data_IF_311132472382
#
_entry.id   IF_311132472382
#
_cell.length_a   1.000
_cell.length_b   1.000
_cell.length_c   1.000
_cell.angle_alpha   90.00
_cell.angle_beta   90.00
_cell.angle_gamma   90.00
#
_symmetry.space_group_name_H-M   'P 1'
#
loop_
_entity.id
_entity.type
_entity.pdbx_description
1 polymer ?
#
# COMPACT_ATOMS: atom_id res chain seq x y z
N UNK A 1 27.99 4.95 -4.06
CA UNK A 1 27.11 5.23 -5.61
C UNK A 1 25.99 4.40 -4.93
N UNK A 2 24.98 4.69 -4.94
CA UNK A 2 23.74 4.05 -4.73
C UNK A 2 23.49 2.91 -5.95
N UNK A 3 23.03 2.06 -5.06
CA UNK A 3 22.13 1.02 -5.94
C UNK A 3 21.32 1.25 -6.62
N UNK A 4 20.79 0.24 -8.00
CA UNK A 4 19.75 0.51 -8.72
C UNK A 4 18.45 -0.85 -8.80
N UNK A 5 17.89 -0.36 -8.52
CA UNK A 5 16.61 -1.28 -8.99
C UNK A 5 16.18 -1.52 -10.11
N UNK A 6 16.05 -2.65 -11.23
CA UNK A 6 14.96 -2.64 -12.35
C UNK A 6 13.92 -3.09 -11.56
N UNK A 7 12.53 -1.59 -12.13
CA UNK A 7 11.43 -2.47 -12.06
C UNK A 7 10.75 -2.36 -13.33
N UNK A 8 9.80 -3.36 -13.37
CA UNK A 8 9.07 -3.03 -15.15
C UNK A 8 7.91 -2.06 -14.72
N UNK A 9 7.17 -1.25 -14.02
CA UNK A 9 6.76 -0.36 -14.46
C UNK A 9 7.58 1.36 -14.43
N UNK A 10 8.71 1.28 -13.40
CA UNK A 10 9.37 2.47 -13.50
C UNK A 10 10.78 2.45 -13.47
N UNK A 11 11.16 1.51 -14.76
CA UNK A 11 12.40 1.65 -14.99
C UNK A 11 13.19 1.58 -13.70
N UNK A 12 14.32 2.02 -13.78
CA UNK A 12 15.94 2.57 -13.18
C UNK A 12 15.50 3.18 -11.74
N UNK A 13 15.31 2.17 -9.99
CA UNK A 13 15.08 3.36 -9.18
C UNK A 13 16.44 3.58 -8.85
N UNK A 14 16.54 4.59 -8.01
CA UNK A 14 18.17 4.92 -7.42
C UNK A 14 17.95 5.03 -5.99
N UNK A 15 18.20 4.39 -5.02
CA UNK A 15 18.18 4.00 -3.99
C UNK A 15 19.77 4.49 -3.08
N UNK A 16 19.77 5.14 -1.90
CA UNK A 16 21.15 5.34 -1.36
C UNK A 16 21.37 3.90 -0.36
N UNK A 17 23.06 3.65 -0.19
CA UNK A 17 23.28 2.49 0.53
C UNK A 17 22.69 2.15 1.87
N UNK A 18 22.22 3.58 2.55
CA UNK A 18 21.42 3.24 3.89
C UNK A 18 20.23 2.98 3.80
N UNK A 19 19.74 3.73 2.74
CA UNK A 19 18.00 2.94 2.47
C UNK A 19 18.31 1.24 1.53
N UNK A 20 19.42 0.95 1.04
CA UNK A 20 19.33 -0.12 0.67
C UNK A 20 19.45 -1.44 2.06
N UNK A 21 20.09 -0.41 3.36
CA UNK A 21 20.74 -1.52 4.86
C UNK A 21 18.60 -2.24 5.01
N UNK A 22 17.73 -1.22 4.86
CA UNK A 22 16.22 -1.55 4.86
C UNK A 22 15.79 -2.31 3.73
N UNK A 23 15.98 -2.06 2.78
CA UNK A 23 15.40 -2.77 1.57
C UNK A 23 15.89 -4.29 2.04
N UNK A 24 17.54 -4.55 2.50
CA UNK A 24 17.91 -5.64 2.30
C UNK A 24 17.95 -6.24 3.96
N UNK A 25 16.81 -5.80 4.53
CA UNK A 25 16.76 -6.16 6.22
C UNK A 25 15.27 -7.73 5.86
N UNK A 26 15.25 -8.40 7.06
CA UNK A 26 14.35 -9.36 6.97
C UNK A 26 12.78 -8.79 6.89
N UNK A 27 12.38 -7.83 7.41
CA UNK A 27 11.05 -7.42 7.45
C UNK A 27 11.01 -6.72 6.27
N UNK A 28 11.60 -6.43 5.83
CA UNK A 28 11.25 -6.03 4.35
C UNK A 28 11.25 -6.94 3.28
N UNK A 29 12.23 -8.08 3.04
CA UNK A 29 12.43 -8.80 2.17
C UNK A 29 11.02 -10.02 2.33
N UNK A 30 10.55 -9.81 3.48
CA UNK A 30 9.19 -10.85 3.73
C UNK A 30 8.11 -10.42 2.62
N UNK A 31 8.55 -8.80 2.60
CA UNK A 31 7.14 -8.54 1.63
C UNK A 31 7.37 -9.16 -0.46
N UNK A 32 8.53 -9.76 -0.08
CA UNK A 32 8.58 -10.43 -1.35
C UNK A 32 7.38 -11.84 -1.50
N UNK A 33 7.16 -11.65 -0.54
CA UNK A 33 5.98 -13.34 -0.47
C UNK A 33 4.63 -12.74 0.20
N UNK A 34 4.79 -11.61 -0.34
CA UNK A 34 3.28 -10.78 0.17
C UNK A 34 2.52 -10.23 -0.74
N UNK A 35 1.81 -10.89 -1.54
CA UNK A 35 1.31 -10.31 -2.61
C UNK A 35 0.31 -8.99 -2.63
N UNK A 36 0.42 -8.36 -3.52
CA UNK A 36 -0.34 -7.11 -3.51
C UNK A 36 -1.61 -7.03 -3.82
N UNK A 37 -2.34 -8.50 -4.32
CA UNK A 37 -3.70 -8.57 -5.27
C UNK A 37 -4.18 -9.43 -4.39
N UNK A 38 -4.01 -10.19 -3.15
CA UNK A 38 -4.53 -11.56 -2.86
C UNK A 38 -4.65 -12.52 -3.48
N UNK A 39 -5.92 -12.76 -3.33
CA UNK A 39 -6.13 -14.03 -4.70
C UNK A 39 -6.57 -14.04 -5.81
N UNK A 40 -6.54 -12.35 -6.16
CA UNK A 40 -6.52 -11.97 -7.68
C UNK A 40 -6.05 -12.83 -8.93
N UNK A 41 -4.92 -13.39 -8.24
CA UNK A 41 -3.95 -14.44 -9.32
C UNK A 41 -4.72 -15.57 -9.95
N UNK A 42 -5.68 -15.97 -8.94
CA UNK A 42 -6.60 -17.21 -9.30
C UNK A 42 -7.56 -16.61 -10.47
N UNK A 43 -7.30 -15.64 -10.96
CA UNK A 43 -8.39 -14.92 -11.29
C UNK A 43 -7.91 -14.25 -13.06
N UNK A 44 -7.03 -13.68 -12.13
CA UNK A 44 -6.19 -12.85 -13.40
C UNK A 44 -4.63 -13.54 -13.38
N UNK A 45 -4.07 -14.65 -13.83
CA UNK A 45 -3.46 -15.32 -13.62
C UNK A 45 -1.77 -14.49 -13.53
N UNK A 46 -1.63 -13.64 -14.22
CA UNK A 46 -0.17 -12.86 -13.97
C UNK A 46 -0.09 -11.77 -12.93
N UNK A 47 -1.47 -11.82 -11.85
CA UNK A 47 -1.31 -11.15 -11.14
C UNK A 47 -0.45 -11.18 -9.89
N UNK A 48 0.46 -11.65 -9.71
CA UNK A 48 1.61 -12.90 -9.16
C UNK A 48 2.79 -11.32 -8.35
N UNK A 49 2.50 -10.27 -8.28
CA UNK A 49 3.48 -9.46 -7.86
C UNK A 49 3.29 -9.07 -6.75
N UNK A 50 4.30 -8.60 -5.68
CA UNK A 50 4.41 -8.81 -4.68
C UNK A 50 4.58 -7.18 -4.19
N UNK A 51 4.44 -7.17 -2.96
CA UNK A 51 4.25 -5.24 -1.62
C UNK A 51 5.71 -5.07 -2.10
N UNK A 52 6.63 -6.07 -2.19
CA UNK A 52 8.03 -5.34 -2.31
C UNK A 52 8.69 -4.63 -3.59
N UNK A 53 7.95 -4.82 -4.65
CA UNK A 53 8.17 -4.03 -5.93
C UNK A 53 7.50 -2.76 -5.67
N UNK A 54 6.11 -2.84 -5.08
CA UNK A 54 5.64 -1.87 -5.25
C UNK A 54 5.82 -0.56 -3.59
N UNK A 55 6.80 -1.45 -2.63
CA UNK A 55 7.02 -0.13 -1.78
C UNK A 55 8.14 0.48 -2.28
N UNK A 56 8.93 -0.12 -3.23
CA UNK A 56 10.22 0.64 -3.69
C UNK A 56 9.51 1.61 -4.84
N UNK A 57 8.54 1.00 -5.81
CA UNK A 57 7.91 2.16 -6.67
C UNK A 57 7.15 3.40 -6.37
N UNK A 58 6.61 2.93 -4.97
CA UNK A 58 6.09 4.32 -4.33
C UNK A 58 7.01 4.93 -3.82
N UNK A 59 8.16 4.51 -3.52
CA UNK A 59 9.41 5.69 -2.91
C UNK A 59 9.83 6.56 -4.21
N UNK A 60 9.87 5.60 -4.89
CA UNK A 60 10.54 6.61 -6.35
C UNK A 60 9.38 7.66 -6.87
N UNK A 61 8.82 7.22 -6.89
CA UNK A 61 7.44 8.02 -7.34
C UNK A 61 7.08 9.17 -6.31
N UNK A 62 7.25 9.42 -5.02
CA UNK A 62 7.07 10.55 -4.26
C UNK A 62 8.19 10.97 -4.06
N UNK A 63 9.25 10.67 -4.99
CA UNK A 63 10.28 11.28 -4.90
C UNK A 63 10.27 12.12 -6.13
N UNK A 64 9.97 11.83 -6.88
CA UNK A 64 9.55 12.77 -8.05
C UNK A 64 8.40 13.45 -8.09
N UNK A 65 7.64 13.11 -7.12
CA UNK A 65 6.51 13.87 -7.09
C UNK A 65 6.91 15.06 -5.98
N UNK A 66 7.26 15.14 -5.18
CA UNK A 66 8.05 16.37 -4.61
C UNK A 66 8.93 16.99 -5.34
N UNK A 67 9.50 16.44 -5.67
CA UNK A 67 10.50 17.27 -6.80
C UNK A 67 9.86 18.46 -7.99
N UNK A 68 9.15 17.71 -8.55
CA UNK A 68 8.05 18.43 -9.49
C UNK A 68 7.11 19.41 -8.59
N UNK A 69 6.44 18.83 -7.95
CA UNK A 69 5.73 20.24 -6.85
C UNK A 69 6.24 21.44 -6.32
N UNK A 70 7.54 20.78 -5.69
CA UNK A 70 8.30 21.97 -5.34
C UNK A 70 9.03 22.79 -6.46
N UNK A 71 9.25 22.26 -7.36
CA UNK A 71 9.92 23.11 -9.02
C UNK A 71 8.83 24.20 -9.60
N UNK A 72 7.39 23.32 -9.36
CA UNK A 72 6.52 24.24 -10.06
C UNK A 72 6.09 25.23 -9.53
N UNK A 73 6.40 24.85 -7.77
CA UNK A 73 5.20 25.39 -6.87
C UNK A 73 6.13 27.41 -6.28
N UNK A 74 5.36 28.11 -6.42
CA UNK A 74 5.97 29.16 -5.56
C UNK A 74 6.24 29.54 -4.40
N UNK A 75 6.85 28.31 -3.48
CA UNK A 75 7.03 28.20 -2.17
C UNK A 75 8.41 27.40 -2.23
N UNK A 76 9.07 27.84 -1.21
CA UNK A 76 10.86 27.39 -1.71
C UNK A 76 10.68 26.98 -0.25
N UNK A 77 11.44 25.62 0.16
CA UNK A 77 11.87 25.43 1.39
C UNK A 77 13.49 25.31 1.10
N UNK A 78 13.94 25.65 2.50
CA UNK A 78 15.65 26.09 2.37
C UNK A 78 16.53 24.36 1.89
N UNK A 79 17.79 24.48 1.22
CA UNK A 79 17.91 23.71 1.05
C UNK A 79 18.19 22.00 2.35
N UNK A 80 18.26 22.15 3.46
CA UNK A 80 18.39 21.36 4.55
C UNK A 80 16.60 20.86 4.20
N UNK A 81 15.83 21.87 4.49
CA UNK A 81 14.63 21.76 4.59
C UNK A 81 14.09 20.77 3.50
N UNK A 82 14.57 20.80 2.54
CA UNK A 82 14.27 20.42 1.08
C UNK A 82 14.89 18.61 0.77
N UNK A 83 16.08 18.78 1.54
CA UNK A 83 16.54 17.40 1.55
C UNK A 83 15.62 16.66 2.65
N UNK A 84 15.77 17.10 4.06
CA UNK A 84 15.16 16.92 5.06
C UNK A 84 13.29 16.05 4.34
N UNK A 85 12.65 16.64 3.88
CA UNK A 85 11.34 16.25 3.38
C UNK A 85 11.46 15.33 2.41
N UNK A 86 12.32 15.27 1.56
CA UNK A 86 12.45 14.37 0.70
C UNK A 86 12.65 12.69 1.36
N UNK A 87 14.04 13.21 2.49
CA UNK A 87 13.81 11.72 3.03
C UNK A 87 13.24 11.56 3.97
N UNK A 88 12.08 12.33 4.46
CA UNK A 88 10.97 11.72 5.13
C UNK A 88 10.19 11.16 4.39
N UNK A 89 10.12 11.63 3.14
CA UNK A 89 8.53 10.78 1.80
C UNK A 89 9.59 9.92 1.45
N UNK A 90 10.68 9.46 1.41
CA UNK A 90 11.09 8.44 1.37
C UNK A 90 10.92 6.82 1.91
N UNK A 91 11.28 7.15 3.61
CA UNK A 91 11.12 6.84 4.48
C UNK A 91 9.98 5.75 4.61
N UNK A 92 8.71 6.86 4.57
CA UNK A 92 7.68 6.73 4.80
C UNK A 92 6.82 5.93 3.90
N UNK A 93 7.15 6.18 2.09
CA UNK A 93 7.25 5.27 1.18
C UNK A 93 7.56 4.01 1.23
N UNK A 94 8.99 3.92 1.89
CA UNK A 94 9.73 2.65 1.38
C UNK A 94 8.71 1.90 2.70
N UNK A 95 8.17 2.14 3.99
CA UNK A 95 8.10 1.54 5.21
C UNK A 95 6.42 1.73 4.92
N UNK A 96 5.67 2.09 4.79
CA UNK A 96 4.26 2.16 4.89
C UNK A 96 3.56 0.69 4.77
N UNK A 97 4.03 -0.29 3.99
CA UNK A 97 3.21 -1.42 3.34
C UNK A 97 3.80 -3.24 4.38
N UNK A 98 5.56 -2.49 5.42
CA UNK A 98 5.40 -3.64 6.39
C UNK A 98 4.85 -4.23 7.22
N UNK A 99 3.23 -3.46 7.44
CA UNK A 99 2.49 -4.18 8.43
C UNK A 99 1.12 -4.82 7.68
N UNK A 100 1.17 -5.62 6.42
CA UNK A 100 0.45 -5.90 5.82
C UNK A 100 0.43 -7.70 5.80
N UNK A 101 -0.20 -8.26 6.48
CA UNK A 101 -0.45 -9.61 6.15
C UNK A 101 -0.30 -10.10 4.65
N UNK A 102 -0.27 -11.48 5.11
CA UNK A 102 -0.73 -12.55 3.74
C UNK A 102 -1.22 -12.11 2.90
N UNK A 103 -1.50 -12.16 1.80
CA UNK A 103 -3.02 -12.03 0.92
C UNK A 103 -3.28 -10.59 1.31
N UNK A 104 -2.08 -9.40 1.95
CA UNK A 104 -2.70 -8.09 1.89
C UNK A 104 -4.34 -7.86 2.50
N UNK A 105 -5.36 -7.25 1.85
CA UNK A 105 -6.64 -6.81 2.13
C UNK A 105 -7.71 -8.05 2.80
N UNK A 106 -7.11 -9.59 1.92
CA UNK A 106 -7.86 -10.63 2.50
C UNK A 106 -7.84 -11.04 3.36
N UNK A 107 -6.75 -10.91 4.20
CA UNK A 107 -6.33 -11.03 5.48
C UNK A 107 -6.95 -9.84 6.52
N UNK A 108 -7.58 -9.07 6.40
CA UNK A 108 -8.07 -7.99 7.67
C UNK A 108 -8.59 -8.38 8.66
N UNK A 109 -10.02 -9.18 8.19
CA UNK A 109 -10.91 -9.99 8.80
C UNK A 109 -10.28 -10.59 9.97
N UNK A 110 -9.29 -11.36 10.39
CA UNK A 110 -8.48 -11.91 11.44
C UNK A 110 -7.26 -11.25 11.70
N UNK A 111 -7.42 -9.84 11.84
CA UNK A 111 -6.13 -9.04 12.37
C UNK A 111 -7.06 -9.01 14.11
N UNK A 112 -6.38 -9.07 15.30
CA UNK A 112 -6.58 -8.99 16.80
C UNK A 112 -7.42 -8.15 16.48
N UNK A 113 -8.60 -7.81 17.75
CA UNK A 113 -9.39 -7.04 17.36
C UNK A 113 -9.08 -5.23 17.86
N UNK A 114 -9.64 -4.46 16.97
CA UNK A 114 -9.18 -3.19 16.78
C UNK A 114 -7.30 -3.00 16.65
N UNK A 115 -6.85 -3.59 15.95
CA UNK A 115 -5.46 -3.52 15.02
C UNK A 115 -5.75 -3.45 13.43
N UNK A 116 -5.21 -2.75 13.13
CA UNK A 116 -5.40 -2.37 11.70
C UNK A 116 -3.50 -2.79 11.25
N UNK A 117 -2.98 -2.67 9.62
CA UNK A 117 -2.23 -3.38 8.70
C UNK A 117 -1.42 -2.39 9.54
N UNK A 118 -1.43 -0.60 9.52
CA UNK A 118 -0.70 0.47 9.64
C UNK A 118 -0.14 0.13 11.16
N UNK A 119 -0.90 -0.32 12.11
CA UNK A 119 -0.28 -0.62 13.81
C UNK A 119 0.42 -1.78 13.91
N UNK A 120 0.54 -2.41 12.70
CA UNK A 120 1.93 -3.72 12.55
C UNK A 120 3.31 -2.96 12.28
N UNK A 121 2.85 -2.03 10.67
CA UNK A 121 3.41 -1.30 10.47
C UNK A 121 3.97 -0.79 11.48
N UNK A 122 3.84 0.31 11.87
CA UNK A 122 4.23 1.01 13.23
C UNK A 122 5.09 0.25 14.76
N UNK A 123 4.35 -0.65 14.74
CA UNK A 123 5.20 -1.78 15.15
C UNK A 123 6.84 -2.34 14.73
N UNK A 124 6.49 -2.99 13.17
CA UNK A 124 7.69 -3.18 12.85
C UNK A 124 8.71 -2.17 12.73
N UNK A 125 8.09 -1.10 11.80
CA UNK A 125 9.45 0.25 12.05
C UNK A 125 10.00 0.89 13.33
N UNK A 126 9.14 0.34 14.51
CA UNK A 126 9.99 1.24 16.02
C UNK A 126 10.81 -0.39 16.93
N UNK A 127 9.78 -1.38 16.49
CA UNK A 127 10.91 -2.30 17.57
C UNK A 127 12.21 -3.94 16.67
N UNK A 128 11.97 -3.31 15.12
CA UNK A 128 12.87 -4.43 14.14
C UNK A 128 14.32 -3.54 13.84
N UNK A 129 14.93 -4.26 13.07
CA UNK A 129 15.87 -3.61 12.52
C UNK A 129 15.98 -2.43 11.61
N UNK A 130 14.56 -2.25 11.25
CA UNK A 130 14.15 -1.14 10.27
C UNK A 130 14.39 0.22 11.45
N UNK A 131 13.80 0.04 12.73
CA UNK A 131 14.26 1.21 13.21
C UNK A 131 15.80 1.49 13.70
N UNK A 132 16.79 1.02 13.36
CA UNK A 132 18.31 1.05 13.69
C UNK A 132 19.07 2.00 12.38
N UNK A 133 18.31 1.21 11.55
CA UNK A 133 18.82 2.10 10.02
C UNK A 133 18.10 3.60 9.95
N UNK A 134 16.96 3.49 10.29
CA UNK A 134 16.08 4.90 9.83
C UNK A 134 17.07 5.99 10.72
N UNK A 135 17.14 5.46 12.17
CA UNK A 135 18.22 6.01 13.24
C UNK A 135 19.40 6.51 12.55
N UNK A 136 20.40 5.33 11.58
CA UNK A 136 21.79 5.68 11.04
C UNK A 136 21.30 6.55 9.95
N UNK A 137 20.02 7.03 9.35
CA UNK A 137 19.82 7.83 8.36
C UNK A 137 19.81 9.25 8.93
N UNK A 138 19.03 9.34 10.08
CA UNK A 138 18.82 10.69 10.64
C UNK A 138 19.98 11.16 11.51
N UNK A 139 21.48 10.21 12.00
CA UNK A 139 22.44 10.70 12.80
C UNK A 139 23.34 11.45 11.29
N UNK A 140 23.02 10.94 10.15
CA UNK A 140 23.85 11.88 8.81
C UNK A 140 23.03 13.15 8.93
N UNK A 141 22.10 13.32 8.49
CA UNK A 141 21.08 14.69 8.70
C UNK A 141 21.38 15.06 9.84
N UNK A 142 21.26 15.07 11.10
CA UNK A 142 21.33 15.78 12.14
C UNK A 142 23.47 16.12 12.54
N UNK A 143 24.28 15.22 11.71
CA UNK A 143 25.64 16.05 11.54
C UNK A 143 25.82 16.36 10.68
N UNK A 144 24.91 16.59 9.01
CA UNK A 144 25.37 17.78 8.40
C UNK A 144 24.34 18.95 8.49
N UNK A 145 23.50 19.25 8.86
CA UNK A 145 21.92 20.02 8.94
C UNK A 145 22.00 20.26 10.28
N UNK A 146 21.83 19.67 11.76
CA UNK A 146 21.66 19.99 13.12
C UNK A 146 20.72 18.86 13.29
N UNK A 147 20.56 19.01 14.55
CA UNK A 147 19.81 18.17 16.06
C UNK A 147 18.15 18.67 15.24
N UNK A 148 17.70 19.87 14.55
CA UNK A 148 16.46 19.99 14.35
C UNK A 148 15.92 18.90 13.10
N UNK A 149 16.98 18.41 12.48
CA UNK A 149 16.40 17.66 11.01
C UNK A 149 16.99 16.25 10.96
N UNK A 150 16.40 16.06 12.66
CA UNK A 150 16.75 14.76 12.43
C UNK A 150 15.34 13.37 12.15
N UNK A 151 15.70 12.03 11.95
CA UNK A 151 15.24 11.04 11.14
C UNK A 151 15.00 10.04 12.51
N UNK A 152 13.76 10.17 12.90
CA UNK A 152 13.35 8.81 14.38
C UNK A 152 12.16 8.13 13.21
N UNK A 153 12.20 6.70 14.20
CA UNK A 153 10.81 5.84 13.38
C UNK A 153 9.67 6.43 13.94
N UNK A 154 10.14 6.94 15.35
CA UNK A 154 8.49 7.96 16.13
C UNK A 154 7.92 9.06 14.62
N UNK A 155 8.99 9.91 14.14
CA UNK A 155 8.68 10.99 13.37
C UNK A 155 7.90 10.37 12.04
N UNK A 156 8.51 9.55 11.24
CA UNK A 156 7.89 8.70 10.36
C UNK A 156 6.65 8.05 10.75
N UNK A 157 6.25 7.71 11.41
CA UNK A 157 5.14 6.91 12.32
C UNK A 157 4.12 7.96 12.03
N UNK A 158 4.27 8.71 12.91
CA UNK A 158 3.78 10.38 13.14
C UNK A 158 3.24 10.89 11.88
N UNK A 159 3.93 11.16 11.30
CA UNK A 159 3.76 11.79 10.12
C UNK A 159 2.53 11.00 9.29
N UNK A 160 2.85 9.88 9.10
CA UNK A 160 1.75 8.97 8.04
C UNK A 160 0.36 8.25 8.94
N UNK A 161 1.26 8.45 9.90
CA UNK A 161 -0.30 8.31 11.10
C UNK A 161 -1.23 9.66 11.03
N UNK A 162 -0.32 10.90 10.96
CA UNK A 162 -1.41 12.38 10.96
C UNK A 162 -1.57 12.53 12.02
N UNK A 163 -0.52 11.99 13.36
CA UNK A 163 -0.69 12.01 14.23
C UNK A 163 0.25 13.65 15.13
N UNK A 164 0.54 14.29 14.22
CA UNK A 164 1.39 15.48 14.18
C UNK A 164 0.48 16.66 14.47
N UNK A 165 0.50 17.77 15.41
CA UNK A 165 -0.24 18.49 15.79
C UNK A 165 -0.48 19.66 14.94
N UNK A 166 -2.01 20.25 14.38
CA UNK A 166 -2.38 21.27 13.31
C UNK A 166 -2.22 21.17 12.19
N UNK A 167 -3.83 21.38 11.62
CA UNK A 167 -4.46 20.75 10.67
C UNK A 167 -3.93 21.66 9.37
N UNK A 168 -2.60 22.65 10.14
CA UNK A 168 -1.96 23.50 8.91
C UNK A 168 -0.53 23.44 8.70
N UNK A 169 -0.22 21.94 9.57
CA UNK A 169 1.39 21.80 9.59
C UNK A 169 2.22 21.28 8.06
N UNK A 170 3.43 21.49 8.01
CA UNK A 170 3.91 20.88 6.88
C UNK A 170 3.67 19.78 6.88
N UNK A 171 4.07 19.01 7.72
CA UNK A 171 3.86 17.41 7.82
C UNK A 171 2.14 17.28 7.52
N UNK A 172 1.46 17.62 7.44
CA UNK A 172 0.31 17.63 6.53
C UNK A 172 0.43 17.32 5.25
N UNK A 173 1.10 18.24 4.39
CA UNK A 173 1.62 18.59 2.99
C UNK A 173 2.31 17.25 3.17
N UNK A 174 3.21 16.84 3.48
CA UNK A 174 3.94 15.57 3.72
C UNK A 174 2.98 14.44 3.54
N UNK A 175 2.25 14.10 4.14
CA UNK A 175 1.45 13.13 4.02
C UNK A 175 0.71 13.02 3.04
N UNK A 176 0.12 14.45 2.67
CA UNK A 176 -0.59 14.13 1.39
C UNK A 176 0.05 13.22 -0.18
N UNK A 177 1.19 13.61 0.25
CA UNK A 177 1.92 12.60 -1.21
C UNK A 177 1.79 10.96 -0.92
N UNK A 178 1.24 10.77 0.77
CA UNK A 178 1.05 9.04 0.75
C UNK A 178 -0.36 9.03 1.21
N UNK A 179 -1.05 10.15 1.53
CA UNK A 179 -2.72 9.67 1.81
C UNK A 179 -3.50 10.98 1.57
N UNK A 180 -4.22 11.01 -0.02
CA UNK A 180 -5.01 11.51 -0.03
C UNK A 180 -5.76 11.32 -1.37
N UNK A 181 -6.41 12.03 -2.49
CA UNK A 181 -7.18 11.39 -3.48
C UNK A 181 -5.77 11.34 -4.89
N UNK A 182 -4.79 11.99 -4.17
CA UNK A 182 -3.74 12.08 -5.66
C UNK A 182 -2.37 11.92 -4.79
N UNK A 183 -2.17 10.50 -4.70
CA UNK A 183 -1.07 9.73 -3.81
C UNK A 183 -0.48 9.21 -4.62
N UNK A 184 1.10 9.03 -4.05
CA UNK A 184 1.74 8.45 -4.62
C UNK A 184 1.44 6.55 -4.80
N UNK A 185 0.82 5.84 -3.82
CA UNK A 185 0.29 5.24 -3.44
C UNK A 185 -0.69 4.38 -4.12
N UNK A 186 -1.40 5.45 -4.67
CA UNK A 186 -2.23 5.08 -5.72
C UNK A 186 -1.97 4.70 -7.27
N UNK A 187 -0.51 6.39 -7.52
CA UNK A 187 0.06 6.11 -8.91
C UNK A 187 0.54 4.69 -8.82
N UNK A 188 1.35 3.78 -8.01
CA UNK A 188 2.27 3.16 -8.74
C UNK A 188 1.29 2.06 -8.59
N UNK A 189 0.36 1.83 -7.29
CA UNK A 189 -0.60 0.57 -7.21
C UNK A 189 -1.11 0.32 -8.78
N UNK A 190 -2.13 1.82 -9.92
CA UNK A 190 -2.51 1.21 -10.51
C UNK A 190 -1.99 1.30 -11.95
N UNK A 191 -0.71 1.32 -12.08
CA UNK A 191 -0.04 0.98 -13.57
C UNK A 191 0.43 -0.26 -13.22
N UNK A 192 0.84 -0.87 -11.70
CA UNK A 192 1.64 -1.92 -11.04
C UNK A 192 0.43 -2.85 -11.63
N UNK A 193 -0.62 -3.07 -10.90
CA UNK A 193 -1.44 -3.61 -10.84
C UNK A 193 -1.92 -4.10 -12.62
N UNK A 194 -2.24 -3.08 -12.99
CA UNK A 194 -2.96 -2.97 -14.63
C UNK A 194 -1.45 -4.01 -15.20
N UNK A 195 -0.49 -3.85 -15.07
CA UNK A 195 0.39 -4.26 -16.00
C UNK A 195 0.21 -5.74 -15.35
N UNK A 196 0.89 -6.08 -14.49
CA UNK A 196 0.19 -7.28 -13.83
C UNK A 196 -0.63 -8.56 -14.03
N UNK A 197 -2.21 -7.45 -13.83
CA UNK A 197 -2.97 -8.11 -14.50
C UNK A 197 -3.28 -8.45 -15.65
N UNK A 198 -2.78 -7.54 -16.52
CA UNK A 198 -2.74 -7.82 -18.22
C UNK A 198 -3.66 -7.13 -18.54
N UNK A 199 -4.17 -5.93 -18.18
CA UNK A 199 -5.36 -5.01 -18.18
C UNK A 199 -4.79 -3.70 -18.83
N UNK A 200 -5.62 -2.43 -19.18
CA UNK A 200 -5.44 -1.43 -19.34
C UNK A 200 -6.40 -0.10 -19.02
N UNK A 201 -7.04 -0.98 -17.71
CA UNK A 201 -7.87 -0.06 -17.25
C UNK A 201 -7.57 0.94 -16.32
N UNK A 202 -5.79 0.58 -15.39
CA UNK A 202 -5.24 1.35 -14.67
C UNK A 202 -3.84 2.09 -15.45
N UNK A 203 -3.80 2.33 -16.89
CA UNK A 203 -2.61 3.12 -17.61
C UNK A 203 -3.16 4.48 -17.51
N UNK A 204 -2.85 5.46 -17.09
CA UNK A 204 -2.58 6.90 -17.19
C UNK A 204 -1.23 7.68 -17.60
N UNK A 205 -1.24 8.79 -17.86
CA UNK A 205 0.15 9.62 -18.33
C UNK A 205 0.59 10.18 -17.37
N UNK A 206 1.56 9.45 -16.58
CA UNK A 206 1.96 9.49 -14.96
C UNK A 206 2.84 10.44 -15.56
N UNK A 207 3.72 10.68 -16.69
CA UNK A 207 4.55 12.03 -16.77
C UNK A 207 3.46 12.90 -16.55
N UNK A 208 2.49 13.41 -17.54
CA UNK A 208 2.21 14.78 -17.26
C UNK A 208 1.36 14.76 -15.93
N UNK A 209 0.77 13.58 -15.23
CA UNK A 209 0.18 14.35 -13.81
C UNK A 209 1.53 14.40 -12.87
N UNK A 210 2.79 14.22 -12.63
CA UNK A 210 4.16 14.38 -11.91
C UNK A 210 4.40 15.98 -12.81
N UNK A 211 4.56 16.22 -13.84
CA UNK A 211 4.44 17.42 -14.17
C UNK A 211 3.53 18.54 -13.93
N UNK A 212 2.43 18.08 -13.67
CA UNK A 212 1.55 19.10 -13.50
C UNK A 212 1.56 18.85 -12.39
N UNK A 213 1.91 18.73 -11.15
CA UNK A 213 1.66 18.75 -9.25
C UNK A 213 2.64 20.31 -9.67
N UNK A 214 2.10 20.79 -7.98
CA UNK A 214 2.36 21.99 -7.75
C UNK A 214 2.35 21.98 -6.39
N UNK A 215 3.16 23.09 -5.64
CA UNK A 215 2.34 23.73 -3.90
C UNK A 215 1.87 24.89 -4.44
N UNK A 216 0.53 24.82 -3.56
CA UNK A 216 -0.27 26.12 -3.48
C UNK A 216 -0.07 26.66 -1.81
N UNK A 217 -0.21 27.89 -1.49
CA UNK A 217 -0.14 28.12 0.22
C UNK A 217 -1.50 28.95 0.40
N UNK A 218 -1.96 27.72 1.13
CA UNK A 218 -3.37 27.79 2.31
C UNK A 218 -3.12 28.32 3.74
N UNK A 219 -3.59 29.23 4.21
CA UNK A 219 -3.77 29.79 5.71
C UNK A 219 -1.98 30.11 6.16
N UNK A 220 -0.92 29.86 5.41
CA UNK A 220 0.29 30.38 5.34
C UNK A 220 1.15 28.39 5.00
N UNK A 221 0.27 27.84 4.53
CA UNK A 221 0.92 26.21 5.04
C UNK A 221 1.02 26.09 3.85
N UNK A 222 2.08 25.45 3.10
CA UNK A 222 2.07 24.71 2.42
C UNK A 222 1.11 23.36 1.45
N UNK A 223 0.27 23.31 0.30
CA UNK A 223 -0.72 22.14 0.20
C UNK A 223 -0.06 21.55 -1.25
N UNK A 224 -0.43 20.35 -1.41
CA UNK A 224 -0.30 20.00 -2.22
C UNK A 224 -1.56 20.27 -3.88
N UNK A 225 -1.04 20.33 -4.64
CA UNK A 225 -2.67 21.08 -6.16
C UNK A 225 -1.95 20.21 -6.95
N UNK A 226 -2.64 20.38 -8.04
CA UNK A 226 -2.45 20.17 -9.68
C UNK A 226 -2.68 21.72 -10.00
N UNK A 227 -1.56 22.32 -11.01
CA UNK A 227 -1.95 23.05 -11.92
C UNK A 227 -3.19 22.90 -12.55
N UNK A 228 -3.65 24.09 -13.30
CA UNK A 228 -4.96 24.25 -14.41
C UNK A 228 -4.91 23.31 -15.17
N UNK A 229 -3.58 23.35 -16.04
CA UNK A 229 -3.10 22.65 -17.07
C UNK A 229 -3.11 21.10 -16.98
N UNK A 230 -3.56 20.43 -15.77
CA UNK A 230 -3.28 18.80 -15.59
C UNK A 230 -4.37 18.88 -14.77
N UNK A 231 -5.72 19.11 -14.91
CA UNK A 231 -6.64 19.16 -14.75
C UNK A 231 -7.32 17.72 -15.32
N UNK A 232 -6.89 17.32 -17.02
CA UNK A 232 -7.16 16.54 -17.92
C UNK A 232 -6.77 15.12 -17.24
N UNK A 233 -6.07 15.07 -16.99
CA UNK A 233 -4.85 13.81 -16.75
C UNK A 233 -5.25 13.31 -15.40
N UNK A 234 -5.43 14.23 -14.35
CA UNK A 234 -5.87 14.17 -12.98
C UNK A 234 -7.70 13.36 -13.16
N UNK A 235 -8.80 13.87 -14.45
CA UNK A 235 -9.50 13.15 -14.38
C UNK A 235 -9.39 11.49 -15.13
N UNK A 236 -8.39 11.55 -16.15
CA UNK A 236 -7.84 10.24 -16.12
C UNK A 236 -7.74 9.36 -15.16
N UNK A 237 -6.64 9.88 -14.43
CA UNK A 237 -6.43 9.19 -13.16
C UNK A 237 -7.67 8.43 -12.60
N UNK A 238 -8.44 9.28 -11.90
CA UNK A 238 -9.79 8.92 -11.06
C UNK A 238 -10.16 8.37 -12.37
N UNK A 239 -10.31 8.23 -13.30
CA UNK A 239 -10.99 7.03 -14.31
C UNK A 239 -10.43 5.68 -14.29
N UNK A 240 -9.10 5.87 -14.28
CA UNK A 240 -8.35 4.71 -14.32
C UNK A 240 -8.74 3.86 -12.90
N UNK A 241 -8.37 4.50 -11.83
CA UNK A 241 -9.24 4.10 -10.76
C UNK A 241 -10.35 3.75 -10.53
N UNK A 242 -11.51 4.12 -10.82
CA UNK A 242 -12.53 3.43 -11.06
C UNK A 242 -12.70 2.25 -11.68
N UNK A 243 -11.93 2.14 -13.15
CA UNK A 243 -12.47 1.02 -13.51
C UNK A 243 -11.49 -0.46 -13.15
N UNK A 244 -10.36 0.22 -12.74
CA UNK A 244 -9.58 -0.94 -12.00
C UNK A 244 -10.46 -1.29 -10.61
N UNK A 245 -11.02 -0.90 -10.06
CA UNK A 245 -12.00 -0.97 -8.96
C UNK A 245 -13.01 -1.58 -9.63
N UNK A 246 -13.71 -1.29 -10.74
CA UNK A 246 -14.74 -2.32 -11.06
C UNK A 246 -14.80 -3.25 -11.87
N UNK A 247 -13.61 -3.48 -12.20
CA UNK A 247 -12.98 -4.57 -13.37
C UNK A 247 -11.89 -5.77 -12.29
N UNK A 248 -11.45 -4.92 -11.44
CA UNK A 248 -10.20 -6.03 -11.51
C UNK A 248 -10.26 -6.15 -9.93
N UNK A 249 -10.60 -5.26 -8.97
CA UNK A 249 -10.97 -5.16 -7.54
C UNK A 249 -12.01 -6.05 -7.06
N UNK A 250 -12.98 -5.60 -7.57
CA UNK A 250 -14.63 -6.15 -6.89
C UNK A 250 -15.13 -6.96 -8.15
N UNK A 251 -13.74 -7.51 -8.80
CA UNK A 251 -14.32 -8.98 -9.84
C UNK A 251 -14.83 -9.86 -8.56
N UNK A 252 -16.25 -10.23 -9.06
CA UNK A 252 -16.88 -11.36 -8.52
C UNK A 252 -15.91 -12.62 -7.82
N UNK A 253 -15.68 -13.10 -8.62
CA UNK A 253 -14.52 -14.57 -8.71
C UNK A 253 -13.68 -14.51 -7.34
N UNK A 254 -13.05 -12.93 -7.82
CA UNK A 254 -12.08 -12.29 -6.92
C UNK A 254 -12.58 -12.23 -5.39
N UNK A 255 -13.56 -11.85 -5.35
CA UNK A 255 -14.45 -11.33 -3.80
C UNK A 255 -15.12 -12.69 -3.05
N UNK A 256 -15.37 -13.86 -4.40
CA UNK A 256 -15.36 -15.21 -3.89
C UNK A 256 -14.44 -15.98 -2.99
N UNK A 257 -13.30 -15.88 -3.61
CA UNK A 257 -11.96 -16.40 -3.13
C UNK A 257 -11.44 -15.17 -1.59
N UNK A 258 -12.06 -14.26 -1.68
CA UNK A 258 -11.61 -13.20 -0.37
C UNK A 258 -12.32 -13.90 0.55
N UNK A 259 -13.77 -14.50 0.48
CA UNK A 259 -14.57 -14.71 1.44
C UNK A 259 -14.10 -16.38 2.11
N UNK A 260 -13.80 -17.10 1.47
CA UNK A 260 -13.06 -18.21 1.70
C UNK A 260 -11.95 -18.02 1.98
N UNK A 261 -10.97 -17.20 1.63
CA UNK A 261 -9.73 -16.89 2.64
C UNK A 261 -9.90 -16.35 3.71
N UNK A 262 -10.95 -15.54 4.12
CA UNK A 262 -10.76 -15.06 5.58
C UNK A 262 -11.63 -16.90 6.20
N UNK A 263 -12.59 -17.46 5.90
CA UNK A 263 -12.96 -18.30 6.55
C UNK A 263 -11.60 -19.53 7.20
N UNK A 264 -11.23 -19.75 6.15
CA UNK A 264 -9.94 -20.30 5.72
C UNK A 264 -8.95 -20.33 6.95
N UNK A 265 -8.83 -18.86 6.83
CA UNK A 265 -7.57 -18.17 7.90
C UNK A 265 -7.95 -18.45 9.30
N UNK A 266 -8.83 -18.08 9.92
CA UNK A 266 -9.86 -18.97 11.40
C UNK A 266 -9.62 -19.88 11.76
N UNK A 267 -9.65 -20.91 10.32
CA UNK A 267 -9.07 -22.31 10.78
C UNK A 267 -7.91 -22.36 10.85
N UNK A 268 -6.88 -21.86 10.72
CA UNK A 268 -5.25 -22.37 10.05
C UNK A 268 -4.86 -21.61 10.74
N UNK A 269 -4.90 -20.26 11.28
CA UNK A 269 -4.06 -19.18 12.10
C UNK A 269 -4.28 -19.81 13.76
N UNK A 270 -3.52 -19.63 14.89
CA UNK A 270 -3.53 -19.89 16.27
C UNK A 270 -4.50 -18.45 16.66
N UNK A 271 -5.65 -19.56 17.34
CA UNK A 271 -6.90 -18.79 18.06
C UNK A 271 -7.57 -18.03 17.00
N UNK A 272 -7.01 -18.40 15.87
CA UNK A 272 -7.91 -17.30 14.82
C UNK A 272 -7.56 -16.26 14.12
N UNK A 273 -6.61 -15.75 14.94
CA UNK A 273 -6.11 -14.46 14.74
C UNK A 273 -4.58 -14.53 14.46
N UNK A 274 -4.46 -13.60 13.84
CA UNK A 274 -2.11 -13.50 13.82
C UNK A 274 -2.29 -12.93 14.87
N UNK A 275 -0.93 -12.89 15.17
CA UNK A 275 -0.32 -13.16 16.50
C UNK A 275 -0.15 -11.88 16.67
N UNK A 276 0.30 -10.96 18.28
CA UNK A 276 0.45 -9.24 18.54
C UNK A 276 2.18 -9.48 18.31
N UNK A 277 2.50 -10.17 18.82
CA UNK A 277 4.05 -9.81 18.62
C UNK A 277 4.55 -10.03 17.20
N UNK A 278 5.17 -8.76 17.47
CA UNK A 278 6.23 -8.28 15.83
C UNK A 278 6.73 -9.65 15.15
N UNK A 279 7.29 -10.54 16.11
CA UNK A 279 8.65 -11.27 15.53
C UNK A 279 7.78 -12.36 15.21
N UNK A 280 6.74 -13.08 15.87
CA UNK A 280 6.04 -14.22 15.62
C UNK A 280 4.61 -13.54 14.08
N UNK A 281 4.57 -12.70 14.10
CA UNK A 281 3.86 -12.02 12.93
C UNK A 281 4.38 -12.32 11.53
N UNK A 282 5.77 -11.46 11.95
CA UNK A 282 6.92 -11.21 10.65
C UNK A 282 7.35 -13.07 10.02
N UNK A 283 6.65 -13.71 11.10
CA UNK A 283 7.12 -15.67 10.67
C UNK A 283 5.82 -15.48 9.90
N UNK A 284 4.75 -15.03 9.62
CA UNK A 284 3.31 -15.19 8.58
C UNK A 284 3.67 -14.59 6.75
N UNK A 285 4.03 -14.85 6.05
CA UNK A 285 3.90 -14.61 4.49
C UNK A 285 3.05 -15.69 3.63
N UNK A 286 2.55 -15.56 2.18
CA UNK A 286 1.57 -16.03 1.63
C UNK A 286 2.31 -17.65 1.32
N UNK A 287 3.78 -17.77 1.21
CA UNK A 287 4.43 -19.32 1.49
C UNK A 287 3.80 -20.05 2.86
N UNK A 288 3.93 -19.67 3.96
CA UNK A 288 3.68 -20.18 4.56
C UNK A 288 1.85 -20.29 4.93
N UNK A 289 1.02 -19.41 4.68
CA UNK A 289 -0.33 -19.35 4.40
C UNK A 289 -0.80 -20.48 3.54
N UNK A 290 0.25 -20.52 2.71
CA UNK A 290 -0.53 -21.66 1.20
C UNK A 290 -0.31 -22.91 1.98
N UNK A 291 1.13 -22.79 2.95
CA UNK A 291 1.37 -24.31 3.56
C UNK A 291 0.05 -24.99 4.50
N UNK A 292 -0.80 -24.19 5.07
CA UNK A 292 -1.35 -24.54 6.03
C UNK A 292 -2.66 -24.54 5.09
N UNK A 293 -2.94 -23.83 4.28
CA UNK A 293 -3.99 -24.26 3.61
C UNK A 293 -3.76 -25.58 2.93
N UNK A 294 -2.99 -26.01 2.73
CA UNK A 294 -2.66 -27.75 1.92
C UNK A 294 -2.88 -28.78 3.06
N UNK A 295 -2.51 -28.37 4.08
CA UNK A 295 -2.80 -29.07 5.41
C UNK A 295 -4.22 -29.48 5.84
N UNK A 296 -4.70 -28.54 5.28
CA UNK A 296 -6.02 -28.56 6.16
C UNK A 296 -7.43 -28.76 5.02
N UNK A 297 -6.76 -29.66 3.57
CA UNK A 297 -7.69 -29.60 2.45
C UNK A 297 -9.00 -30.48 2.97
N UNK A 298 -8.18 -31.95 3.59
CA UNK A 298 -8.96 -33.25 4.00
C UNK A 298 -10.29 -32.32 5.07
N UNK A 299 -10.04 -31.44 5.66
CA UNK A 299 -10.58 -31.18 7.22
C UNK A 299 -11.78 -29.97 6.91
N UNK A 300 -10.95 -29.33 6.10
CA UNK A 300 -11.99 -27.69 5.79
C UNK A 300 -12.10 -27.34 4.26
N UNK A 301 -13.25 -26.91 3.98
CA UNK A 301 -14.03 -26.99 3.15
C UNK A 301 -13.29 -25.51 2.05
N UNK A 302 -13.12 -24.59 3.36
CA UNK A 302 -12.97 -23.05 2.19
C UNK A 302 -11.37 -23.55 2.04
N UNK A 303 -10.69 -23.74 2.94
CA UNK A 303 -9.17 -24.54 2.49
C UNK A 303 -9.44 -25.34 1.24
N UNK A 304 -9.97 -26.34 1.20
CA UNK A 304 -10.51 -27.18 -0.23
C UNK A 304 -10.28 -26.48 -1.79
N UNK A 305 -11.72 -25.71 -1.15
CA UNK A 305 -12.00 -25.09 -2.29
C UNK A 305 -11.23 -23.88 -2.61
N UNK A 306 -10.33 -22.76 -2.19
CA UNK A 306 -8.95 -22.41 -2.42
C UNK A 306 -8.12 -23.23 -2.84
N UNK A 307 -7.46 -24.40 -2.47
CA UNK A 307 -6.67 -24.78 -3.01
C UNK A 307 -6.74 -25.52 -4.76
N UNK A 308 -8.01 -25.87 -4.77
CA UNK A 308 -8.58 -26.52 -5.75
C UNK A 308 -9.46 -25.73 -6.65
N UNK A 309 -9.05 -24.51 -6.60
CA UNK A 309 -10.12 -23.67 -6.81
C UNK A 309 -11.34 -23.57 -7.48
N UNK A 310 -12.17 -24.67 -6.42
CA UNK A 310 -13.54 -24.53 -7.05
C UNK A 310 -14.29 -23.01 -6.62
N UNK A 311 -15.30 -22.63 -7.70
CA UNK A 311 -15.96 -21.85 -7.42
C UNK A 311 -17.45 -21.86 -7.89
N UNK A 312 -17.86 -21.54 -6.95
CA UNK A 312 -19.60 -21.83 -6.77
C UNK A 312 -19.79 -21.19 -7.97
N UNK A 313 -21.24 -21.39 -8.50
CA UNK A 313 -22.24 -20.78 -9.44
C UNK A 313 -23.01 -19.58 -8.72
N UNK A 314 -23.08 -18.23 -8.93
CA UNK A 314 -23.85 -17.54 -8.38
C UNK A 314 -25.74 -17.71 -9.09
N UNK A 315 -26.26 -18.14 -8.03
CA UNK A 315 -27.76 -18.79 -8.21
C UNK A 315 -28.99 -17.86 -8.52
N UNK A 316 -28.69 -16.43 -7.56
CA UNK A 316 -28.98 -15.01 -8.15
C UNK A 316 -28.11 -13.78 -7.81
N UNK A 317 -28.28 -13.32 -8.69
CA UNK A 317 -27.77 -11.50 -8.86
C UNK A 317 -29.00 -10.44 -8.81
N UNK A 318 -28.66 -10.24 -7.48
CA UNK A 318 -29.87 -9.28 -7.56
C UNK A 318 -28.83 -7.61 -7.92
N UNK A 319 -29.18 -6.82 -8.44
CA UNK A 319 -28.72 -5.88 -8.85
C UNK A 319 -29.52 -4.58 -8.12
N UNK A 320 -29.02 -4.34 -6.88
CA UNK A 320 -29.49 -3.45 -6.13
C UNK A 320 -28.20 -2.12 -6.26
N UNK A 321 -29.07 -1.19 -7.31
CA UNK A 321 -28.62 0.37 -7.52
C UNK A 321 -28.21 0.71 -5.42
N UNK A 322 -27.32 1.20 -5.07
CA UNK A 322 -26.82 2.09 -4.15
C UNK A 322 -28.04 3.37 -4.08
N UNK A 323 -29.16 3.22 -3.03
CA UNK A 323 -29.60 4.37 -2.81
C UNK A 323 -29.03 5.77 -3.00
N UNK A 324 -29.63 6.93 -3.57
CA UNK A 324 -28.40 8.28 -3.14
C UNK A 324 -28.88 8.58 -1.59
N UNK A 325 -27.65 8.18 -0.84
CA UNK A 325 -27.81 8.47 0.66
C UNK A 325 -26.88 7.06 1.33
N UNK A 326 -26.36 6.51 0.88
CA UNK A 326 -25.50 5.51 1.73
C UNK A 326 -24.30 5.88 1.57
N UNK A 327 -23.26 6.38 2.45
CA UNK A 327 -22.07 6.62 2.22
C UNK A 327 -21.65 5.58 3.37
N UNK A 328 -21.69 4.38 3.15
CA UNK A 328 -20.93 3.40 4.48
C UNK A 328 -20.54 2.47 3.53
N UNK A 329 -19.12 2.13 3.43
CA UNK A 329 -18.55 1.08 2.42
C UNK A 329 -19.14 -0.83 2.69
N UNK A 330 -19.96 -0.45 3.82
CA UNK A 330 -19.50 -1.90 4.61
C UNK A 330 -21.21 -2.85 4.45
N UNK A 331 -22.16 -2.36 3.53
CA UNK A 331 -23.21 -3.32 3.60
C UNK A 331 -23.40 -4.04 1.63
N UNK A 332 -22.27 -4.57 1.39
CA UNK A 332 -22.86 -5.52 0.84
C UNK A 332 -23.84 -6.82 1.00
N UNK A 333 -24.93 -6.84 1.50
CA UNK A 333 -25.75 -7.38 2.03
C UNK A 333 -24.91 -9.20 2.06
N UNK A 334 -24.77 -10.26 2.71
CA UNK A 334 -24.83 -11.19 2.96
C UNK A 334 -25.84 -11.99 2.43
N UNK A 335 -25.58 -12.94 0.66
CA UNK A 335 -25.82 -13.82 0.61
C UNK A 335 -26.58 -14.70 1.80
N UNK A 336 -27.88 -14.81 2.26
CA UNK A 336 -28.14 -16.15 2.96
C UNK A 336 -27.83 -17.04 2.54
N UNK A 337 -27.51 -17.99 3.14
CA UNK A 337 -27.25 -19.81 2.79
C UNK A 337 -28.28 -19.94 2.70
N UNK A 338 -28.69 -20.50 1.17
CA UNK A 338 -29.74 -21.51 0.66
C UNK A 338 -29.14 -21.89 -0.84
N UNK A 339 -29.00 -22.90 -1.20
CA UNK A 339 -28.75 -23.79 -2.39
C UNK A 339 -27.25 -22.98 -3.16
N UNK A 340 -26.06 -23.89 -3.26
CA UNK A 340 -25.44 -23.82 -4.57
C UNK A 340 -25.56 -24.95 -4.70
N UNK A 341 -25.31 -25.72 -5.81
CA UNK A 341 -25.67 -26.45 -6.21
C UNK A 341 -24.44 -26.42 -7.33
N UNK A 342 -23.91 -27.56 -7.83
CA UNK A 342 -22.33 -27.56 -8.59
C UNK A 342 -22.43 -27.67 -9.99
#
# INVERSE_FOLDING_TARGET
MGDKYRDPVHGFIEVTDLENEIINSAPFQRLRNVKQLAMTYLVFHGAEHTRFGHSIGVMHLVTRAFDSAVSNGSYSFSDEKYAWYKQLLRLIALTHDLGHAPFSHASEAVFPDGLEHEDFTEKIVKETIIATHIKAIGATFVEKYGPEYDITPELICDIYRGRLPGENSEFTFLKSFMDSELDCDKMDYLLRDSLFCGVKYGNYDIERLLSSLTIYIQDGCPRLAIGSGGTQVFEEFVLARYFMFVQVYFHRTRRFFDIMFSQALKCILPDGTYPQDVNDYLMWDDCRVIQELKAHVDDNDACANIVKRVVYSCANESVTHPKSGDRSPHHFGLCSHHNFER
#
